data_IF_794980128861
#
_entry.id   IF_794980128861
#
_cell.length_a   1.000
_cell.length_b   1.000
_cell.length_c   1.000
_cell.angle_alpha   90.00
_cell.angle_beta   90.00
_cell.angle_gamma   90.00
#
_symmetry.space_group_name_H-M   'P 1'
#
loop_
_entity.id
_entity.type
_entity.pdbx_description
1 polymer ?
#
# COMPACT_ATOMS: atom_id res chain seq x y z
N UNK A 1 35.72 12.28 -43.95
CA UNK A 1 35.27 11.17 -42.93
C UNK A 1 34.86 12.14 -42.21
N UNK A 2 33.47 11.92 -41.70
CA UNK A 2 32.75 12.35 -40.60
C UNK A 2 32.58 11.25 -39.93
N UNK A 3 32.18 10.90 -38.32
CA UNK A 3 31.40 9.99 -37.72
C UNK A 3 30.39 11.13 -37.12
N UNK A 4 29.33 11.12 -37.78
CA UNK A 4 28.25 11.97 -36.78
C UNK A 4 27.81 10.73 -35.74
N UNK A 5 27.81 11.50 -34.42
CA UNK A 5 27.64 11.03 -33.44
C UNK A 5 25.91 10.25 -33.10
N UNK A 6 26.40 9.40 -32.19
CA UNK A 6 24.95 8.68 -32.45
C UNK A 6 23.94 9.20 -31.84
N UNK A 7 22.55 9.45 -32.16
CA UNK A 7 21.46 10.17 -32.08
C UNK A 7 20.79 9.84 -30.27
N UNK A 8 20.67 10.85 -29.81
CA UNK A 8 20.98 11.08 -28.69
C UNK A 8 20.14 10.35 -27.67
N UNK A 9 20.23 9.77 -26.42
CA UNK A 9 18.85 8.95 -25.98
C UNK A 9 18.10 9.51 -25.50
N UNK A 10 16.79 9.33 -26.17
CA UNK A 10 15.14 10.05 -25.85
C UNK A 10 15.01 9.49 -24.61
N UNK A 11 14.90 10.15 -23.50
CA UNK A 11 14.14 9.73 -21.97
C UNK A 11 13.17 9.68 -22.25
N UNK A 12 12.18 8.46 -21.68
CA UNK A 12 11.04 8.46 -21.42
C UNK A 12 10.63 9.06 -21.40
N UNK A 13 9.07 9.30 -21.56
CA UNK A 13 8.25 10.49 -20.67
C UNK A 13 7.66 10.06 -18.98
N UNK A 14 7.91 11.05 -18.43
CA UNK A 14 6.96 10.85 -17.19
C UNK A 14 5.59 10.55 -17.47
N UNK A 15 5.07 9.16 -16.45
CA UNK A 15 3.69 9.19 -16.26
C UNK A 15 3.09 7.91 -16.79
N UNK A 16 4.08 6.58 -17.13
CA UNK A 16 2.99 5.20 -17.52
C UNK A 16 3.13 4.81 -15.80
N UNK A 17 2.28 4.03 -16.17
CA UNK A 17 1.83 3.03 -14.86
C UNK A 17 3.13 1.84 -15.08
N UNK A 18 3.37 1.10 -14.25
CA UNK A 18 4.56 -0.05 -14.01
C UNK A 18 3.97 -0.78 -12.86
N UNK A 19 4.39 -2.45 -12.77
CA UNK A 19 4.04 -3.11 -11.39
C UNK A 19 5.65 -3.01 -11.00
N UNK A 20 5.14 -2.68 -9.54
CA UNK A 20 6.75 -2.94 -8.32
C UNK A 20 6.54 -4.39 -7.66
N UNK A 21 7.22 -4.85 -7.67
CA UNK A 21 7.01 -6.40 -6.93
C UNK A 21 7.92 -6.21 -5.78
N UNK A 22 7.04 -7.11 -4.74
CA UNK A 22 8.22 -6.72 -3.12
C UNK A 22 8.23 -8.01 -3.27
N UNK A 23 8.86 -8.77 -2.33
CA UNK A 23 9.10 -10.03 -1.70
C UNK A 23 9.47 -9.66 -0.41
N UNK A 24 8.61 -10.38 0.01
CA UNK A 24 8.60 -10.87 1.90
C UNK A 24 8.46 -12.05 2.57
N UNK A 25 8.49 -12.38 3.29
CA UNK A 25 9.10 -13.78 4.33
C UNK A 25 7.31 -14.10 4.74
N UNK A 26 6.38 -15.07 3.67
CA UNK A 26 5.29 -15.47 4.06
C UNK A 26 4.97 -15.46 6.21
N UNK A 27 4.24 -14.96 6.49
CA UNK A 27 3.36 -15.29 7.25
C UNK A 27 3.04 -16.71 8.37
N UNK A 28 3.38 -17.23 9.49
CA UNK A 28 2.94 -18.57 9.93
C UNK A 28 1.59 -18.41 9.83
N UNK A 29 0.66 -19.37 9.42
CA UNK A 29 -1.27 -19.54 9.66
C UNK A 29 -1.20 -18.11 8.86
N UNK A 30 -0.96 -17.41 7.33
CA UNK A 30 -1.61 -16.65 7.22
C UNK A 30 -2.03 -17.01 5.50
N UNK A 31 -1.98 -16.05 4.82
CA UNK A 31 -2.36 -16.18 3.26
C UNK A 31 -1.21 -16.88 2.67
N UNK A 32 -0.86 -17.80 1.57
CA UNK A 32 0.52 -18.47 1.39
C UNK A 32 1.58 -17.23 0.50
N UNK A 33 1.12 -16.08 0.51
CA UNK A 33 2.29 -15.40 -0.45
C UNK A 33 3.43 -15.03 0.14
N UNK A 34 4.45 -14.79 -0.82
CA UNK A 34 5.98 -14.29 -0.60
C UNK A 34 6.17 -13.53 -1.37
N UNK A 35 5.14 -12.47 -2.29
CA UNK A 35 5.29 -11.61 -3.10
C UNK A 35 3.88 -10.57 -3.36
N UNK A 36 4.45 -9.45 -3.30
CA UNK A 36 2.94 -8.64 -3.99
C UNK A 36 3.62 -7.78 -4.93
N UNK A 37 2.55 -7.11 -6.20
CA UNK A 37 2.75 -6.52 -7.39
C UNK A 37 1.83 -5.48 -6.55
N UNK A 38 2.82 -4.16 -7.04
CA UNK A 38 2.00 -3.01 -6.19
C UNK A 38 2.17 -2.02 -7.81
N UNK A 39 0.88 -1.15 -8.05
CA UNK A 39 1.19 -0.52 -9.20
C UNK A 39 1.53 0.64 -8.47
N UNK A 40 2.39 1.61 -9.86
CA UNK A 40 3.16 2.44 -9.42
C UNK A 40 3.33 3.52 -10.41
N UNK A 41 3.83 5.08 -10.39
CA UNK A 41 4.00 5.94 -11.61
C UNK A 41 5.52 5.84 -12.00
N UNK A 42 5.93 5.13 -13.11
CA UNK A 42 7.69 5.67 -12.97
C UNK A 42 8.09 6.98 -13.31
N UNK A 43 9.14 7.29 -12.11
CA UNK A 43 9.54 8.69 -11.92
C UNK A 43 11.03 8.85 -13.18
N UNK A 44 11.83 7.76 -13.00
CA UNK A 44 12.95 7.76 -13.48
C UNK A 44 13.14 6.29 -13.90
N UNK A 45 14.40 5.96 -14.79
CA UNK A 45 15.15 4.82 -14.73
C UNK A 45 14.98 3.56 -13.90
N UNK A 46 15.09 3.91 -12.63
CA UNK A 46 14.99 2.87 -11.48
C UNK A 46 14.70 3.54 -10.22
N UNK A 47 13.43 4.64 -10.75
CA UNK A 47 12.76 5.12 -9.10
C UNK A 47 10.94 4.85 -9.90
N UNK A 48 10.08 4.63 -8.52
CA UNK A 48 8.62 4.86 -9.05
C UNK A 48 7.92 5.23 -7.54
N UNK A 49 6.82 5.79 -8.02
CA UNK A 49 6.01 6.22 -7.13
C UNK A 49 4.52 5.47 -6.66
N UNK A 50 4.48 4.67 -5.68
CA UNK A 50 3.51 3.53 -5.23
C UNK A 50 2.46 4.21 -5.52
N UNK A 51 1.11 3.68 -6.03
CA UNK A 51 -0.24 4.07 -6.31
C UNK A 51 -1.49 3.39 -5.96
N UNK A 52 -1.18 2.58 -5.19
CA UNK A 52 -2.15 1.63 -4.39
C UNK A 52 -1.96 1.47 -3.25
N UNK A 53 -2.48 1.02 -2.11
CA UNK A 53 -1.84 0.81 -1.12
C UNK A 53 -1.73 -1.39 -1.26
N UNK A 54 -0.92 -1.37 0.20
CA UNK A 54 -0.53 -2.90 -0.40
C UNK A 54 -1.27 -3.53 0.95
N UNK A 55 -2.01 -4.68 0.53
CA UNK A 55 -2.35 -6.45 1.08
C UNK A 55 -1.35 -7.11 1.92
N UNK A 56 0.21 -7.05 1.83
CA UNK A 56 1.21 -7.98 2.14
C UNK A 56 2.47 -7.09 2.72
N UNK A 57 2.64 -6.49 1.93
CA UNK A 57 3.72 -5.99 2.04
C UNK A 57 3.80 -4.96 3.40
N UNK A 58 4.88 -5.35 4.20
CA UNK A 58 5.11 -4.23 5.23
C UNK A 58 5.80 -3.38 5.00
N UNK A 59 5.26 -1.96 5.98
CA UNK A 59 6.58 -1.20 6.10
C UNK A 59 6.35 -0.03 4.30
N UNK A 60 5.59 -0.92 3.63
CA UNK A 60 4.59 0.11 2.80
C UNK A 60 4.21 0.98 2.39
N UNK A 61 3.97 2.12 2.19
CA UNK A 61 2.67 2.96 1.87
C UNK A 61 2.20 3.29 0.19
N UNK A 62 1.07 3.94 0.29
CA UNK A 62 0.78 4.42 -0.97
C UNK A 62 1.55 5.42 -0.80
N UNK A 63 2.07 5.88 -2.16
CA UNK A 63 2.56 7.48 -2.58
C UNK A 63 4.04 7.41 -2.38
N UNK A 64 4.68 6.71 -1.55
CA UNK A 64 6.05 6.41 -1.43
C UNK A 64 7.17 6.28 -2.64
N UNK A 65 8.13 6.79 -2.68
CA UNK A 65 8.96 6.20 -3.72
C UNK A 65 10.02 5.58 -3.46
N UNK A 66 10.20 4.33 -4.31
CA UNK A 66 10.45 3.02 -4.27
C UNK A 66 11.52 3.13 -5.47
N UNK A 67 13.18 2.64 -5.18
CA UNK A 67 14.17 2.53 -6.16
C UNK A 67 13.75 0.53 -6.67
N UNK A 68 13.39 0.37 -7.69
CA UNK A 68 13.87 -0.49 -8.43
C UNK A 68 15.10 -1.37 -9.21
N UNK A 69 14.99 -2.92 -9.09
CA UNK A 69 15.84 -3.22 -10.29
C UNK A 69 14.66 -4.15 -11.57
N UNK A 70 15.26 -3.66 -12.26
CA UNK A 70 14.48 -4.80 -13.50
C UNK A 70 15.60 -5.91 -13.63
N UNK A 71 14.66 -7.13 -13.88
CA UNK A 71 15.82 -8.74 -13.66
C UNK A 71 15.53 -9.39 -15.01
N UNK A 72 16.60 -10.29 -15.20
CA UNK A 72 16.11 -10.98 -16.85
C UNK A 72 15.00 -11.16 -17.51
N UNK A 73 13.65 -11.04 -16.87
CA UNK A 73 12.78 -11.65 -17.12
C UNK A 73 11.65 -10.05 -17.61
N UNK A 74 12.13 -8.77 -17.18
CA UNK A 74 11.17 -7.47 -16.57
C UNK A 74 11.16 -7.07 -16.09
N UNK A 75 10.86 -7.83 -14.97
CA UNK A 75 9.97 -7.48 -13.72
C UNK A 75 10.55 -6.62 -12.83
N UNK A 76 10.39 -5.05 -12.22
CA UNK A 76 11.05 -4.45 -11.83
C UNK A 76 10.65 -5.00 -9.63
N UNK A 77 11.68 -5.12 -9.25
CA UNK A 77 11.76 -5.70 -7.97
C UNK A 77 12.23 -4.56 -7.45
N UNK A 78 11.27 -3.69 -5.77
CA UNK A 78 11.86 -3.28 -5.17
C UNK A 78 12.97 -3.02 -4.72
N UNK A 79 14.08 -2.57 -4.16
CA UNK A 79 15.56 -3.02 -3.49
C UNK A 79 15.16 -1.61 -2.52
N UNK A 80 14.69 -0.87 -2.31
CA UNK A 80 14.71 0.39 -1.19
C UNK A 80 13.83 1.80 -1.38
N UNK A 81 13.47 1.91 -0.05
CA UNK A 81 12.65 3.02 -0.20
C UNK A 81 13.76 4.76 -0.26
N UNK A 82 13.21 5.21 -1.02
CA UNK A 82 14.09 6.49 -1.01
C UNK A 82 12.92 8.02 -1.21
N UNK A 83 11.88 7.80 -0.82
CA UNK A 83 11.32 8.94 -0.34
C UNK A 83 9.77 8.32 0.71
N UNK A 84 9.91 8.37 1.83
CA UNK A 84 8.57 8.57 2.18
C UNK A 84 7.18 9.44 2.02
N UNK A 85 5.94 8.85 1.68
CA UNK A 85 5.03 9.94 1.39
C UNK A 85 4.24 10.50 2.91
N UNK A 86 4.61 9.99 4.24
CA UNK A 86 3.99 10.35 5.05
C UNK A 86 2.55 9.71 5.72
N UNK A 87 2.17 8.88 4.28
CA UNK A 87 0.66 7.58 4.80
C UNK A 87 1.04 6.77 5.44
N UNK A 88 -0.14 6.65 6.14
CA UNK A 88 0.11 4.96 7.12
C UNK A 88 -0.85 4.28 6.04
N UNK A 89 -0.27 2.55 6.06
CA UNK A 89 -1.32 1.27 5.24
C UNK A 89 -1.91 0.99 7.07
N UNK A 90 -3.34 0.92 6.82
CA UNK A 90 -4.06 0.45 7.90
C UNK A 90 -4.45 -0.98 7.26
N UNK A 91 -4.85 -2.20 7.68
CA UNK A 91 -5.14 -3.25 7.36
C UNK A 91 -6.65 -3.60 8.08
N UNK A 92 -7.60 -3.79 7.66
CA UNK A 92 -8.91 -4.28 8.73
C UNK A 92 -9.50 -5.90 7.98
N UNK A 93 -9.81 -6.34 8.90
CA UNK A 93 -10.65 -7.31 8.59
C UNK A 93 -11.67 -8.16 8.94
N UNK A 94 -13.08 -7.92 8.37
CA UNK A 94 -14.28 -7.64 9.56
C UNK A 94 -14.86 -9.03 10.16
N UNK A 95 -14.96 -9.10 10.91
CA UNK A 95 -15.25 -10.32 11.98
C UNK A 95 -16.63 -10.79 11.26
N UNK A 96 -16.49 -11.93 10.66
CA UNK A 96 -18.10 -12.43 10.32
C UNK A 96 -18.80 -12.77 11.20
N UNK A 97 -18.96 -13.15 12.19
CA UNK A 97 -19.89 -13.04 13.44
C UNK A 97 -20.09 -11.92 14.45
N UNK A 98 -19.66 -10.63 14.07
CA UNK A 98 -19.15 -9.28 14.95
C UNK A 98 -20.46 -8.46 13.95
N UNK A 99 -20.74 -7.34 14.38
CA UNK A 99 -22.21 -6.15 14.10
C UNK A 99 -21.99 -5.95 12.28
N UNK A 100 -20.83 -5.85 11.89
CA UNK A 100 -20.63 -5.29 10.76
C UNK A 100 -20.78 -6.53 9.53
N UNK A 101 -20.92 -7.89 10.22
CA UNK A 101 -20.41 -8.90 9.30
C UNK A 101 -19.53 -9.35 8.70
N UNK A 102 -19.60 -9.84 7.67
CA UNK A 102 -18.32 -10.30 6.30
C UNK A 102 -18.25 -8.86 5.37
N UNK A 103 -18.83 -7.95 6.43
CA UNK A 103 -19.16 -6.46 4.90
C UNK A 103 -18.19 -5.64 4.94
N UNK A 104 -17.12 -5.83 3.98
CA UNK A 104 -15.78 -4.93 3.40
C UNK A 104 -16.44 -3.60 3.16
N UNK A 105 -18.03 -3.31 2.60
CA UNK A 105 -18.54 -2.15 2.57
C UNK A 105 -18.88 -1.44 3.59
N UNK A 106 -19.46 -2.02 4.85
CA UNK A 106 -19.62 -1.95 6.28
C UNK A 106 -18.54 -1.07 7.09
N UNK A 107 -17.47 -1.82 6.55
CA UNK A 107 -15.75 -1.03 7.17
C UNK A 107 -15.72 0.04 6.49
N UNK A 108 -15.93 0.06 5.44
CA UNK A 108 -15.48 1.67 4.77
C UNK A 108 -16.88 2.72 4.93
N UNK A 109 -18.25 2.70 5.01
CA UNK A 109 -19.27 3.13 6.08
C UNK A 109 -18.58 3.50 7.42
N UNK A 110 -17.80 2.75 8.02
CA UNK A 110 -17.33 3.39 9.44
C UNK A 110 -16.03 4.43 9.42
N UNK A 111 -15.60 4.30 8.14
CA UNK A 111 -13.85 5.10 7.88
C UNK A 111 -14.68 6.03 6.98
N UNK A 112 -15.63 6.23 6.28
CA UNK A 112 -16.16 7.72 5.39
C UNK A 112 -16.34 9.25 5.67
N UNK A 113 -16.31 9.25 7.30
CA UNK A 113 -16.05 10.66 7.69
C UNK A 113 -14.55 10.95 7.70
N UNK A 114 -13.67 10.25 7.71
CA UNK A 114 -12.01 10.13 7.54
C UNK A 114 -11.76 10.93 6.16
N UNK A 115 -12.59 10.58 5.13
CA UNK A 115 -12.12 10.66 3.94
C UNK A 115 -11.09 9.42 3.14
N UNK A 116 -10.57 8.50 4.37
CA UNK A 116 -9.55 7.46 3.77
C UNK A 116 -9.90 6.92 2.39
N UNK A 117 -8.58 6.80 1.59
CA UNK A 117 -9.16 5.55 0.77
C UNK A 117 -8.73 4.45 0.77
N UNK A 118 -9.23 3.02 0.13
CA UNK A 118 -8.54 1.67 0.26
C UNK A 118 -9.09 0.71 -0.55
N UNK A 119 -8.88 -0.47 -0.56
CA UNK A 119 -8.59 -1.46 -1.71
C UNK A 119 -9.18 -2.38 -0.84
N UNK A 120 -10.33 -3.44 -1.52
CA UNK A 120 -10.52 -4.65 -0.95
C UNK A 120 -10.16 -5.90 -1.49
N UNK A 121 -9.50 -6.75 -0.74
CA UNK A 121 -9.02 -8.31 -1.33
C UNK A 121 -9.61 -9.30 -2.51
N UNK A 122 -10.51 -9.59 -1.64
CA UNK A 122 -11.45 -10.13 -2.86
C UNK A 122 -13.15 -10.12 -1.56
N UNK A 123 -14.20 -10.93 -2.33
CA UNK A 123 -15.52 -11.09 -1.55
C UNK A 123 -15.16 -12.06 -0.77
N UNK A 124 -14.22 -13.41 -1.09
CA UNK A 124 -14.01 -14.39 -0.07
C UNK A 124 -13.24 -14.31 1.42
N UNK A 125 -12.69 -13.15 1.04
CA UNK A 125 -11.53 -12.69 2.19
C UNK A 125 -11.84 -11.14 2.74
N UNK A 126 -12.55 -10.56 2.89
CA UNK A 126 -12.69 -8.99 2.96
C UNK A 126 -12.16 -8.69 3.60
N UNK A 127 -10.96 -8.95 3.08
CA UNK A 127 -9.63 -8.10 4.43
C UNK A 127 -9.38 -6.16 3.10
N UNK A 128 -9.68 -5.07 4.28
CA UNK A 128 -9.40 -3.90 3.32
C UNK A 128 -8.37 -3.11 3.72
N UNK A 129 -7.67 -2.93 2.88
CA UNK A 129 -6.44 -2.39 3.21
C UNK A 129 -6.44 -0.68 2.97
N UNK A 130 -6.27 0.13 3.98
CA UNK A 130 -6.40 1.49 3.73
C UNK A 130 -5.23 2.59 3.56
N UNK A 131 -5.29 3.44 2.79
CA UNK A 131 -4.35 4.72 2.68
C UNK A 131 -5.21 5.68 3.58
N UNK A 132 -4.05 5.68 4.70
CA UNK A 132 -4.37 6.96 5.50
C UNK A 132 -3.73 8.35 5.79
N UNK A 133 -4.23 8.99 4.70
CA UNK A 133 -2.85 9.90 4.53
C UNK A 133 -2.56 10.86 5.62
N UNK A 134 -0.99 11.38 6.00
CA UNK A 134 -0.13 12.30 6.65
C UNK A 134 -1.21 13.56 7.55
N UNK A 135 -2.04 13.83 6.22
CA UNK A 135 -2.90 14.98 6.79
C UNK A 135 -4.66 15.08 7.58
N UNK A 136 -4.62 13.59 7.58
CA UNK A 136 -6.14 12.81 8.41
C UNK A 136 -5.34 12.94 10.12
N UNK A 137 -6.88 13.25 10.21
CA UNK A 137 -7.20 13.17 11.85
C UNK A 137 -6.95 11.94 12.52
N UNK A 138 -5.47 11.44 12.91
CA UNK A 138 -4.94 9.96 12.84
C UNK A 138 -5.68 9.96 14.33
N UNK A 139 -5.62 10.70 15.53
CA UNK A 139 -6.15 10.05 16.66
C UNK A 139 -7.42 9.71 16.88
N UNK A 140 -8.78 10.77 15.78
CA UNK A 140 -10.08 9.91 15.47
C UNK A 140 -9.88 8.42 14.66
N UNK A 141 -9.05 8.51 13.93
CA UNK A 141 -8.89 7.00 13.03
C UNK A 141 -8.77 5.81 13.77
N UNK A 142 -7.51 6.27 14.54
CA UNK A 142 -6.82 5.39 15.53
C UNK A 142 -7.85 4.79 16.69
N UNK A 143 -8.60 5.48 17.32
CA UNK A 143 -9.57 5.65 18.28
C UNK A 143 -10.95 4.97 17.81
N UNK A 144 -11.12 4.95 16.67
CA UNK A 144 -12.43 3.96 15.82
C UNK A 144 -11.34 2.87 15.68
N UNK A 145 -10.06 2.43 14.88
CA UNK A 145 -9.76 1.58 14.76
C UNK A 145 -9.40 0.73 16.12
N UNK A 146 -9.66 0.69 17.41
CA UNK A 146 -9.23 0.46 18.52
C UNK A 146 -10.91 -0.17 19.08
N UNK A 147 -11.72 1.20 18.75
CA UNK A 147 -13.04 0.62 19.32
C UNK A 147 -13.59 -0.42 18.75
N UNK A 148 -13.52 -0.47 17.20
CA UNK A 148 -14.19 -1.68 16.82
C UNK A 148 -13.43 -2.81 16.73
N UNK A 149 -12.47 -3.23 17.40
CA UNK A 149 -11.70 -4.40 17.81
C UNK A 149 -12.40 -4.63 18.42
N UNK A 150 -12.51 -3.57 20.04
CA UNK A 150 -12.69 -4.05 20.99
C UNK A 150 -14.40 -4.44 21.23
N UNK A 151 -15.15 -3.49 20.35
CA UNK A 151 -16.59 -4.37 20.33
C UNK A 151 -16.95 -5.18 19.09
N UNK A 152 -15.85 -5.90 18.60
CA UNK A 152 -15.77 -6.99 18.24
C UNK A 152 -16.22 -6.67 16.99
N UNK A 153 -15.98 -5.53 16.01
CA UNK A 153 -16.31 -5.24 14.21
C UNK A 153 -15.78 -5.79 13.77
N UNK A 154 -13.92 -5.96 13.87
CA UNK A 154 -13.23 -6.17 13.12
C UNK A 154 -12.02 -6.38 13.73
N UNK A 155 -10.64 -7.26 13.14
CA UNK A 155 -9.61 -6.93 13.65
C UNK A 155 -8.79 -6.34 12.71
N UNK A 156 -7.75 -5.41 13.15
CA UNK A 156 -7.29 -4.36 12.22
C UNK A 156 -5.03 -4.55 12.88
N UNK A 157 -4.74 -4.23 11.83
CA UNK A 157 -3.58 -3.99 12.13
C UNK A 157 -2.49 -2.60 10.84
N UNK A 158 -1.53 -2.27 11.67
CA UNK A 158 -0.67 -0.93 11.45
C UNK A 158 0.64 -2.00 10.31
N UNK A 159 0.04 -2.07 8.99
CA UNK A 159 1.06 -2.24 8.68
C UNK A 159 2.54 -1.38 7.68
N UNK A 160 2.20 -0.27 8.09
CA UNK A 160 2.80 0.98 7.60
C UNK A 160 2.69 2.26 8.29
N UNK A 161 3.33 3.00 9.55
CA UNK A 161 2.87 3.62 10.00
C UNK A 161 3.99 4.70 10.58
N UNK A 162 4.27 6.20 10.95
CA UNK A 162 4.70 7.31 11.07
C UNK A 162 5.00 7.23 12.23
N UNK A 163 5.96 8.27 12.89
CA UNK A 163 5.96 8.54 14.60
C UNK A 163 4.54 9.24 15.02
N UNK A 164 4.18 10.10 14.10
CA UNK A 164 2.44 10.72 13.90
C UNK A 164 1.90 9.65 14.71
N UNK A 165 1.79 9.08 13.68
CA UNK A 165 0.58 8.19 14.05
C UNK A 165 0.94 7.09 15.70
N UNK A 166 1.90 6.85 15.95
CA UNK A 166 2.51 6.32 17.02
C UNK A 166 2.11 7.05 18.41
N UNK A 167 2.83 8.10 18.12
CA UNK A 167 1.88 9.36 19.26
C UNK A 167 0.91 9.80 19.08
N UNK A 168 -0.07 9.70 17.98
CA UNK A 168 -1.69 10.00 18.12
C UNK A 168 -2.18 9.35 19.25
#
# INVERSE_FOLDING_TARGET
MTFNAAPERVRPAVGYQIKIWYRFVPRDGWLPYDTEGLWATQLSEDTARVANVPFFQDGVAEGEVVRFRTDAQGLHWAVQQVEASGNCTIRVLPVPSGPLGRSAHAVFEQLAPFGVGGEVFSEEFPLVAFTVRADADLSRIKALLTRGQEHGWWHFETACVTDAWREA
#
